data_IF_679290732002
#
_entry.id   IF_679290732002
#
_cell.length_a   1.000
_cell.length_b   1.000
_cell.length_c   1.000
_cell.angle_alpha   90.00
_cell.angle_beta   90.00
_cell.angle_gamma   90.00
#
_symmetry.space_group_name_H-M   'P 1'
#
loop_
_entity.id
_entity.type
_entity.pdbx_description
1 polymer ?
#
# COMPACT_ATOMS: atom_id res chain seq x y z
N UNK A 1 2.30 -14.91 29.81
CA UNK A 1 1.46 -14.36 29.37
C UNK A 1 0.47 -15.75 28.87
N UNK A 2 -1.07 -15.72 29.22
CA UNK A 2 -1.95 -16.53 28.83
C UNK A 2 -2.41 -16.38 27.59
N UNK A 3 -2.73 -17.38 26.64
CA UNK A 3 -3.23 -17.62 25.37
C UNK A 3 -4.82 -16.67 25.30
N UNK A 4 -4.86 -15.36 24.31
CA UNK A 4 -6.30 -15.09 24.63
C UNK A 4 -6.67 -15.69 23.49
N UNK A 5 -8.30 -16.59 24.04
CA UNK A 5 -8.98 -17.67 22.68
C UNK A 5 -10.37 -16.57 22.06
N UNK A 6 -10.28 -16.40 20.98
CA UNK A 6 -11.33 -15.46 20.28
C UNK A 6 -11.84 -16.50 19.45
N UNK A 7 -13.24 -16.53 19.58
CA UNK A 7 -13.90 -17.69 18.34
C UNK A 7 -13.75 -17.12 16.98
N UNK A 8 -13.97 -18.17 16.15
CA UNK A 8 -14.06 -18.40 15.01
C UNK A 8 -14.66 -16.60 14.34
N UNK A 9 -16.15 -16.77 14.76
CA UNK A 9 -17.11 -15.97 14.67
C UNK A 9 -16.78 -14.36 14.67
N UNK A 10 -16.41 -14.67 15.90
CA UNK A 10 -15.58 -13.46 16.47
C UNK A 10 -14.47 -12.65 15.38
N UNK A 11 -13.25 -13.73 14.76
CA UNK A 11 -12.45 -12.84 13.91
C UNK A 11 -13.27 -12.98 12.32
N UNK A 12 -13.81 -13.72 12.21
CA UNK A 12 -14.65 -13.95 10.94
C UNK A 12 -15.08 -12.34 11.12
N UNK A 13 -16.25 -11.93 11.86
CA UNK A 13 -16.67 -10.27 12.01
C UNK A 13 -15.39 -9.01 11.92
N UNK A 14 -14.26 -9.26 12.32
CA UNK A 14 -13.22 -8.41 12.46
C UNK A 14 -12.48 -8.55 11.11
N UNK A 15 -12.65 -9.65 10.02
CA UNK A 15 -12.15 -9.39 9.13
C UNK A 15 -13.23 -8.90 7.66
N UNK A 16 -14.24 -8.92 8.30
CA UNK A 16 -15.58 -8.23 7.86
C UNK A 16 -15.36 -6.82 7.89
N UNK A 17 -15.03 -6.57 8.88
CA UNK A 17 -15.19 -5.16 9.83
C UNK A 17 -13.81 -4.71 9.02
N UNK A 18 -12.73 -4.80 8.16
CA UNK A 18 -11.59 -4.61 8.00
C UNK A 18 -11.90 -4.35 6.70
N UNK A 19 -12.37 -5.00 5.75
CA UNK A 19 -12.86 -4.98 4.28
C UNK A 19 -13.72 -4.27 3.68
N UNK A 20 -14.62 -4.51 4.76
CA UNK A 20 -15.72 -2.84 4.64
C UNK A 20 -14.81 -1.47 4.54
N UNK A 21 -13.87 -1.37 5.58
CA UNK A 21 -13.24 -0.17 5.67
C UNK A 21 -11.93 -0.03 4.58
N UNK A 22 -11.33 -0.76 4.22
CA UNK A 22 -10.93 -0.91 3.23
C UNK A 22 -11.23 -0.01 1.73
N UNK A 23 -12.91 -0.66 1.73
CA UNK A 23 -13.88 -0.77 0.52
C UNK A 23 -13.96 0.57 1.01
N UNK A 24 -14.28 1.30 1.73
CA UNK A 24 -15.02 2.65 2.08
C UNK A 24 -13.92 3.69 1.84
N UNK A 25 -12.31 3.53 2.31
CA UNK A 25 -11.31 3.97 1.64
C UNK A 25 -11.46 4.43 0.34
N UNK A 26 -10.86 3.54 -0.23
CA UNK A 26 -11.42 2.69 -1.57
C UNK A 26 -11.93 3.54 -2.27
N UNK A 27 -13.34 4.28 -1.92
CA UNK A 27 -13.95 4.69 -2.26
C UNK A 27 -14.47 6.24 -2.61
N UNK A 28 -13.53 6.54 -1.03
CA UNK A 28 -13.09 7.84 -0.68
C UNK A 28 -12.09 8.33 -1.15
N UNK A 29 -11.72 7.85 -1.69
CA UNK A 29 -10.43 8.12 -2.76
C UNK A 29 -9.93 7.63 -4.48
N UNK A 30 -10.69 8.91 -5.14
CA UNK A 30 -10.10 8.31 -6.89
C UNK A 30 -8.48 8.30 -6.64
N UNK A 31 -7.79 6.89 -6.62
CA UNK A 31 -6.76 6.90 -6.49
C UNK A 31 -6.01 6.81 -7.91
N UNK A 32 -7.06 6.91 -8.77
CA UNK A 32 -6.68 7.02 -10.31
C UNK A 32 -6.19 8.68 -10.67
N UNK A 33 -7.86 9.66 -10.04
CA UNK A 33 -6.89 11.24 -9.58
C UNK A 33 -5.76 11.47 -9.43
N UNK A 34 -5.81 10.91 -8.31
CA UNK A 34 -4.78 10.85 -7.30
C UNK A 34 -3.09 11.14 -8.32
N UNK A 35 -3.47 9.80 -8.69
CA UNK A 35 -2.42 8.85 -9.57
C UNK A 35 -1.92 10.32 -10.40
N UNK A 36 -2.82 10.42 -11.73
CA UNK A 36 -2.92 11.32 -12.13
C UNK A 36 -2.25 12.68 -12.07
N UNK A 37 -2.64 13.38 -10.77
CA UNK A 37 -2.42 14.58 -10.05
C UNK A 37 -0.55 14.28 -9.77
N UNK A 38 -0.16 13.06 -9.50
CA UNK A 38 0.97 13.10 -9.11
C UNK A 38 2.09 12.87 -9.97
N UNK A 39 1.85 12.11 -11.22
CA UNK A 39 2.46 12.25 -12.34
C UNK A 39 2.77 13.59 -12.49
N UNK A 40 1.92 14.27 -12.91
CA UNK A 40 1.57 16.00 -13.27
C UNK A 40 2.79 16.95 -12.23
N UNK A 41 3.03 16.36 -11.18
CA UNK A 41 3.80 16.66 -10.31
C UNK A 41 4.88 16.19 -10.42
N UNK A 42 5.54 15.03 -10.72
CA UNK A 42 6.80 14.60 -11.08
C UNK A 42 7.35 15.43 -12.12
N UNK A 43 6.23 15.21 -13.28
CA UNK A 43 7.09 15.57 -14.73
C UNK A 43 6.92 17.14 -14.77
N UNK A 44 6.83 18.26 -14.07
CA UNK A 44 6.98 19.50 -13.27
C UNK A 44 7.71 19.56 -12.59
N UNK A 45 8.40 18.75 -11.66
CA UNK A 45 9.52 18.85 -10.88
C UNK A 45 9.72 17.35 -10.54
N UNK A 46 10.92 16.75 -11.31
CA UNK A 46 11.26 15.46 -11.51
C UNK A 46 11.82 15.09 -9.63
N UNK A 47 12.35 16.25 -8.93
CA UNK A 47 13.14 16.08 -7.71
C UNK A 47 12.04 15.63 -7.27
N UNK A 48 10.95 15.05 -7.00
CA UNK A 48 10.00 14.73 -6.02
C UNK A 48 9.34 13.27 -6.44
N UNK A 49 9.70 12.66 -7.23
CA UNK A 49 9.75 11.02 -7.76
C UNK A 49 10.64 10.63 -6.99
N UNK A 50 10.63 9.00 -6.41
CA UNK A 50 11.62 8.86 -6.13
C UNK A 50 12.43 7.81 -7.44
N UNK A 51 13.83 8.34 -7.10
CA UNK A 51 14.40 7.23 -7.95
C UNK A 51 14.51 5.88 -7.88
N UNK A 52 15.30 5.03 -9.01
CA UNK A 52 14.93 3.54 -8.76
C UNK A 52 15.72 3.50 -7.28
N UNK A 53 17.01 3.63 -7.36
CA UNK A 53 17.71 3.57 -6.07
C UNK A 53 16.57 3.59 -4.49
N UNK A 54 15.95 4.36 -4.79
CA UNK A 54 15.18 5.23 -3.69
C UNK A 54 13.80 4.02 -3.21
N UNK A 55 13.25 3.89 -4.39
CA UNK A 55 12.62 2.88 -4.46
C UNK A 55 12.72 1.54 -4.38
N UNK A 56 13.40 0.97 -4.62
CA UNK A 56 14.41 -0.06 -4.07
C UNK A 56 14.58 0.06 -2.47
N UNK A 57 15.21 0.92 -2.03
CA UNK A 57 14.89 0.63 -0.49
C UNK A 57 13.53 0.38 0.18
N UNK A 58 12.67 1.52 -0.71
CA UNK A 58 11.40 1.65 0.00
C UNK A 58 11.11 0.06 0.19
N UNK A 59 10.89 -0.86 -1.24
CA UNK A 59 10.44 -2.28 -1.26
C UNK A 59 11.60 -3.16 -0.21
N UNK A 60 12.55 -3.28 -0.14
CA UNK A 60 13.33 -4.03 0.59
C UNK A 60 12.72 -3.72 2.16
N UNK A 61 12.84 -2.63 2.74
CA UNK A 61 12.26 -1.70 3.76
C UNK A 61 10.41 -2.77 3.98
N UNK A 62 10.03 -3.21 2.79
CA UNK A 62 8.64 -3.75 3.09
C UNK A 62 8.53 -5.64 3.04
N UNK A 63 9.97 -5.74 3.23
CA UNK A 63 10.21 -7.67 2.89
C UNK A 63 10.07 -7.44 1.29
N UNK A 64 9.85 -7.26 0.04
CA UNK A 64 9.85 -7.16 -1.10
C UNK A 64 11.50 -7.47 -1.59
N UNK A 65 11.57 -8.95 -2.19
CA UNK A 65 12.88 -8.82 -3.13
C UNK A 65 12.35 -8.35 -4.41
N UNK A 66 13.52 -7.08 -5.04
CA UNK A 66 13.32 -7.19 -6.45
C UNK A 66 14.23 -7.92 -7.05
N UNK A 67 13.92 -8.52 -7.85
CA UNK A 67 14.81 -9.67 -8.97
C UNK A 67 15.04 -8.87 -9.98
N UNK A 68 16.17 -8.37 -10.11
CA UNK A 68 16.89 -7.13 -11.58
C UNK A 68 16.39 -8.23 -12.57
N UNK A 69 15.70 -7.51 -13.24
CA UNK A 69 15.34 -7.88 -14.58
C UNK A 69 16.34 -7.45 -15.19
N UNK A 70 17.01 -8.73 -15.22
CA UNK A 70 18.73 -8.67 -16.45
C UNK A 70 18.14 -8.37 -18.05
N UNK A 71 19.36 -7.02 -18.13
CA UNK A 71 19.74 -6.56 -19.22
C UNK A 71 20.09 -7.99 -20.33
#
# INVERSE_FOLDING_TARGET
>A
MAPITISEEQFGKVLKDVELLITDVANLVDQDALARKRIVEIEANPSIGKTEKELDVYLKKRGVKVDAVGD
#
